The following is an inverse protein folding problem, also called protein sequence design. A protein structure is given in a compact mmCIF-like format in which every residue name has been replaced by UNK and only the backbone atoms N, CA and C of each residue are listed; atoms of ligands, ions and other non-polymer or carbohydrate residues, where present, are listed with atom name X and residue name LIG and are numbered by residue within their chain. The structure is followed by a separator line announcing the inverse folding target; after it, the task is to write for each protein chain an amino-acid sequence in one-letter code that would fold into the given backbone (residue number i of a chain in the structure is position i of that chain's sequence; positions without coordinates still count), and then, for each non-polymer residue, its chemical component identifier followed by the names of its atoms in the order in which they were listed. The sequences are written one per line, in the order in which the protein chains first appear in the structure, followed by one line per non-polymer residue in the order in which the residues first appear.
data_IF_040185945948
#
_entry.id   IF_040185945948
#
_cell.length_a   1.000
_cell.length_b   1.000
_cell.length_c   1.000
_cell.angle_alpha   90.00
_cell.angle_beta   90.00
_cell.angle_gamma   90.00
#
_symmetry.space_group_name_H-M   'P 1'
#
loop_
_entity.id
_entity.type
_entity.pdbx_description
1 polymer ?
#
# COMPACT_ATOMS: atom_id res chain seq x y z
N UNK A 1 9.95 -22.72 -12.25
CA UNK A 1 10.43 -21.11 -12.30
C UNK A 1 9.51 -20.66 -12.64
N UNK A 2 8.85 -19.31 -12.04
CA UNK A 2 8.11 -18.70 -11.78
C UNK A 2 7.96 -17.51 -13.15
N UNK A 3 6.73 -17.36 -13.38
CA UNK A 3 6.52 -16.82 -14.70
C UNK A 3 6.71 -15.42 -14.33
N UNK A 4 7.67 -14.59 -14.39
CA UNK A 4 7.47 -13.09 -13.81
C UNK A 4 6.62 -12.58 -15.10
N UNK A 5 5.46 -12.10 -14.66
CA UNK A 5 4.54 -11.33 -15.78
C UNK A 5 4.70 -9.88 -15.74
N UNK A 6 4.73 -9.71 -16.70
CA UNK A 6 5.29 -7.91 -17.33
C UNK A 6 4.30 -6.96 -16.49
N UNK A 7 4.93 -5.96 -15.33
CA UNK A 7 4.09 -5.03 -15.15
C UNK A 7 3.17 -3.84 -16.12
N UNK A 8 1.87 -4.06 -15.71
CA UNK A 8 1.17 -2.84 -16.59
C UNK A 8 1.68 -1.74 -16.88
N UNK A 9 1.61 -1.26 -18.07
CA UNK A 9 2.32 -0.21 -18.98
C UNK A 9 1.02 1.38 -18.31
N UNK A 10 1.21 2.41 -18.11
CA UNK A 10 0.48 3.24 -17.41
C UNK A 10 -0.31 3.81 -19.16
N UNK A 11 -1.40 4.66 -18.54
CA UNK A 11 -2.08 5.03 -20.34
C UNK A 11 -1.16 6.45 -20.95
N UNK A 12 -1.10 5.71 -22.36
CA UNK A 12 -0.48 7.26 -23.09
C UNK A 12 -1.38 8.90 -22.51
N UNK A 13 -0.33 9.81 -22.88
CA UNK A 13 -1.24 11.34 -22.41
C UNK A 13 -1.75 11.78 -23.62
N UNK A 14 -3.29 12.50 -23.29
CA UNK A 14 -4.29 13.00 -24.50
C UNK A 14 -3.40 13.71 -25.63
N UNK A 15 -3.98 13.32 -26.52
CA UNK A 15 -3.15 14.31 -27.64
C UNK A 15 -3.61 15.51 -28.25
N UNK A 16 -3.06 16.39 -27.91
CA UNK A 16 -3.62 17.82 -28.03
C UNK A 16 -4.10 18.28 -29.89
N UNK A 17 -5.25 18.57 -29.52
CA UNK A 17 -6.48 18.87 -30.76
C UNK A 17 -6.46 20.09 -30.86
N UNK A 18 -5.78 21.34 -31.27
CA UNK A 18 -6.06 22.26 -31.60
C UNK A 18 -6.73 22.99 -32.52
N UNK A 19 -8.02 24.18 -31.60
CA UNK A 19 -9.69 24.19 -32.24
C UNK A 19 -9.48 25.52 -31.26
N UNK A 20 -9.67 26.80 -31.81
CA UNK A 20 -10.41 27.40 -31.39
C UNK A 20 -12.04 28.10 -31.47
N UNK A 21 -12.48 27.95 -30.68
CA UNK A 21 -14.14 28.46 -30.40
C UNK A 21 -14.43 28.95 -28.76
N UNK A 22 -14.85 30.75 -29.20
CA UNK A 22 -15.37 31.38 -27.89
C UNK A 22 -16.81 31.11 -27.78
N UNK A 23 -16.85 30.38 -26.48
CA UNK A 23 -18.19 30.02 -25.85
C UNK A 23 -18.02 30.70 -24.28
N UNK A 24 -19.29 31.32 -23.89
CA UNK A 24 -19.52 31.90 -22.34
C UNK A 24 -19.11 30.65 -21.28
N UNK A 25 -18.10 31.18 -19.94
CA UNK A 25 -17.41 30.27 -19.17
C UNK A 25 -18.47 30.49 -18.14
N UNK A 26 -19.48 29.52 -17.98
CA UNK A 26 -19.67 29.58 -16.51
C UNK A 26 -18.66 28.96 -15.72
N UNK A 27 -17.94 28.88 -14.66
CA UNK A 27 -16.86 28.80 -14.42
C UNK A 27 -17.71 27.74 -13.03
N UNK A 28 -17.73 26.33 -13.58
CA UNK A 28 -17.81 25.40 -12.69
C UNK A 28 -16.61 25.15 -11.96
N UNK A 29 -16.59 25.43 -10.37
CA UNK A 29 -14.95 25.17 -9.69
C UNK A 29 -15.05 23.52 -9.88
N UNK A 30 -14.39 22.80 -10.29
CA UNK A 30 -13.65 21.60 -10.22
C UNK A 30 -13.10 21.80 -9.07
N UNK A 31 -13.77 21.29 -7.91
CA UNK A 31 -13.33 20.86 -6.41
C UNK A 31 -12.39 19.77 -6.40
N UNK A 32 -10.75 19.77 -6.91
CA UNK A 32 -10.00 18.95 -6.98
C UNK A 32 -10.55 18.72 -4.87
N UNK A 33 -10.79 17.45 -5.40
CA UNK A 33 -10.87 16.91 -3.90
C UNK A 33 -9.24 16.17 -4.25
N UNK A 34 -8.59 16.75 -3.29
CA UNK A 34 -7.16 15.89 -3.09
C UNK A 34 -7.38 14.44 -2.03
N UNK A 35 -7.36 13.78 -2.97
CA UNK A 35 -7.50 12.08 -2.61
C UNK A 35 -5.98 11.88 -2.00
N UNK A 36 -6.35 11.29 -1.36
CA UNK A 36 -4.63 10.46 -0.66
C UNK A 36 -4.17 10.12 -1.84
N UNK A 37 -3.09 10.19 -2.13
CA UNK A 37 -2.40 9.99 -3.36
C UNK A 37 -1.21 8.84 -3.11
N UNK A 38 -2.73 7.84 -2.79
CA UNK A 38 -1.66 6.16 -2.83
C UNK A 38 -1.01 5.89 -4.05
N UNK A 39 0.53 6.46 -3.93
CA UNK A 39 1.42 5.31 -4.56
C UNK A 39 0.89 4.04 -5.51
N UNK A 40 1.47 3.58 -6.73
CA UNK A 40 0.86 2.32 -7.02
C UNK A 40 1.90 1.37 -6.13
N UNK A 41 3.07 1.55 -5.27
CA UNK A 41 4.19 1.22 -4.62
C UNK A 41 3.25 0.75 -3.24
N UNK A 42 2.47 2.01 -2.57
CA UNK A 42 2.08 1.89 -1.19
C UNK A 42 0.56 0.46 -1.44
N UNK A 43 0.10 0.75 -2.57
CA UNK A 43 -1.44 -0.04 -3.26
C UNK A 43 -0.48 -1.81 -2.90
N UNK A 44 0.79 -1.71 -4.04
CA UNK A 44 1.03 -3.39 -4.10
C UNK A 44 1.52 -3.81 -2.36
N UNK A 45 2.02 -2.87 -2.20
CA UNK A 45 2.65 -3.21 -0.78
C UNK A 45 1.64 -3.18 0.16
N UNK A 46 0.59 -2.56 0.30
CA UNK A 46 -0.89 -3.16 1.25
C UNK A 46 -1.32 -4.65 0.59
N UNK A 47 -1.58 -4.51 -0.34
CA UNK A 47 -1.78 -6.19 -1.24
C UNK A 47 -1.07 -6.98 -1.13
N UNK A 48 0.05 -7.27 -0.89
CA UNK A 48 1.11 -7.83 -0.58
C UNK A 48 0.92 -8.46 1.33
N UNK A 49 1.03 -7.43 1.89
CA UNK A 49 0.90 -7.60 3.50
C UNK A 49 -0.42 -8.01 3.86
N UNK A 50 -1.59 -7.79 2.72
CA UNK A 50 -2.88 -8.73 3.04
C UNK A 50 -2.37 -10.20 3.22
N UNK A 51 -1.46 -10.63 2.20
CA UNK A 51 -1.46 -12.15 2.04
C UNK A 51 -0.53 -12.56 2.86
N UNK A 52 0.63 -11.89 3.27
CA UNK A 52 1.54 -12.71 4.38
C UNK A 52 0.58 -13.51 5.48
N UNK A 53 1.05 -14.51 5.96
CA UNK A 53 1.27 -15.77 7.47
C UNK A 53 1.48 -14.63 8.05
N UNK A 54 0.73 -14.60 9.07
CA UNK A 54 0.89 -14.42 10.35
C UNK A 54 2.19 -15.28 11.25
N UNK A 55 2.09 -16.31 10.75
CA UNK A 55 2.88 -17.28 11.53
C UNK A 55 4.67 -16.78 11.05
N UNK A 56 4.62 -16.65 10.20
CA UNK A 56 5.59 -15.88 9.01
C UNK A 56 6.14 -15.11 9.85
N UNK A 57 5.63 -13.80 9.98
CA UNK A 57 6.12 -12.70 10.74
C UNK A 57 6.69 -12.39 11.87
N UNK A 58 5.46 -13.50 12.62
CA UNK A 58 5.69 -13.90 13.87
C UNK A 58 7.02 -14.39 14.16
N UNK A 59 7.62 -15.56 13.52
CA UNK A 59 9.03 -16.15 13.26
C UNK A 59 10.09 -15.25 12.93
N UNK A 60 10.00 -14.60 12.35
CA UNK A 60 10.73 -13.03 12.12
C UNK A 60 11.39 -11.82 13.32
N UNK A 61 9.95 -11.76 13.99
CA UNK A 61 9.79 -11.16 14.79
C UNK A 61 10.54 -12.03 16.40
N UNK A 62 10.64 -13.41 16.55
CA UNK A 62 10.59 -14.09 17.21
C UNK A 62 12.58 -14.17 17.06
N UNK A 63 13.09 -13.83 15.75
CA UNK A 63 14.45 -13.65 16.14
C UNK A 63 14.97 -12.18 16.25
N UNK A 64 14.56 -11.36 16.84
CA UNK A 64 15.04 -10.22 17.56
C UNK A 64 15.84 -10.46 18.61
N UNK A 65 16.61 -9.40 18.70
CA UNK A 65 17.42 -9.53 20.22
C UNK A 65 16.29 -9.46 21.54
N UNK A 66 16.91 -10.14 22.53
CA UNK A 66 15.91 -10.35 24.07
C UNK A 66 14.89 -8.91 24.33
N UNK A 67 15.81 -7.51 23.92
CA UNK A 67 15.05 -6.72 24.34
C UNK A 67 14.16 -6.17 23.27
N UNK A 68 13.97 -6.29 22.07
CA UNK A 68 13.18 -6.25 21.14
C UNK A 68 11.74 -7.33 20.61
N UNK A 69 12.42 -8.50 21.66
CA UNK A 69 11.05 -9.52 21.44
C UNK A 69 10.28 -9.20 22.93
N UNK A 70 9.25 -9.70 22.10
CA UNK A 70 8.23 -9.76 23.06
C UNK A 70 7.13 -11.26 22.54
N UNK A 71 7.19 -12.08 23.94
CA UNK A 71 6.03 -13.01 23.06
C UNK A 71 4.56 -12.74 22.87
N UNK A 72 3.81 -12.46 23.84
CA UNK A 72 2.36 -11.91 22.79
C UNK A 72 2.29 -10.75 22.22
N UNK A 73 2.32 -10.53 21.66
CA UNK A 73 2.28 -8.72 20.68
C UNK A 73 1.21 -8.82 19.31
N UNK A 74 1.01 -7.00 19.54
CA UNK A 74 0.39 -7.07 18.12
C UNK A 74 1.64 -6.48 17.28
N UNK A 75 1.74 -6.63 15.96
CA UNK A 75 2.45 -6.22 14.84
C UNK A 75 1.61 -5.79 13.82
N UNK A 76 1.89 -4.09 14.17
CA UNK A 76 0.90 -3.38 13.14
C UNK A 76 2.18 -2.49 11.68
N UNK A 77 1.66 -3.24 10.52
CA UNK A 77 2.63 -2.16 9.56
C UNK A 77 1.55 -1.54 9.02
N UNK A 78 1.65 -0.03 8.77
CA UNK A 78 1.12 0.92 8.64
C UNK A 78 1.74 1.50 6.99
N UNK A 79 1.35 1.38 5.80
CA UNK A 79 1.65 1.86 4.55
C UNK A 79 1.11 2.72 3.93
N UNK A 80 0.03 3.32 4.57
CA UNK A 80 -0.67 4.59 4.37
C UNK A 80 -1.69 5.35 5.14
N UNK A 81 -2.69 6.18 5.20
CA UNK A 81 -3.90 6.66 5.62
C UNK A 81 -4.94 5.29 5.83
N UNK A 82 -4.94 4.98 4.88
CA UNK A 82 -6.08 4.03 4.39
C UNK A 82 -5.69 2.52 4.62
N UNK A 83 -4.59 2.15 4.44
CA UNK A 83 -4.07 0.78 4.60
C UNK A 83 -3.09 0.73 6.45
N UNK A 84 -3.82 -0.36 7.24
CA UNK A 84 -2.95 -0.98 7.98
C UNK A 84 -3.11 -2.17 8.30
N UNK A 85 -2.14 -3.03 8.51
CA UNK A 85 -2.37 -4.26 8.47
C UNK A 85 -1.66 -5.10 10.06
N UNK A 86 -2.32 -5.77 10.68
CA UNK A 86 -2.75 -5.69 12.24
C UNK A 86 -1.63 -7.77 12.21
N UNK A 87 -0.89 -8.18 12.82
CA UNK A 87 -0.33 -9.50 13.01
C UNK A 87 -0.81 -9.73 14.25
N UNK A 88 -1.11 -10.74 14.56
CA UNK A 88 -1.14 -11.14 16.33
C UNK A 88 -0.66 -12.30 16.27
N UNK A 89 0.45 -12.35 17.04
CA UNK A 89 1.72 -13.24 17.52
C UNK A 89 1.22 -13.96 18.48
N UNK A 90 0.64 -14.80 18.95
CA UNK A 90 -0.05 -15.46 20.15
C UNK A 90 1.64 -16.23 20.72
N UNK A 91 2.48 -16.12 21.68
CA UNK A 91 3.82 -16.43 21.87
C UNK A 91 3.96 -17.31 21.97
N UNK A 92 5.33 -17.71 21.41
CA UNK A 92 5.92 -18.57 21.84
C UNK A 92 7.75 -18.27 22.71
N UNK A 93 7.57 -19.09 23.80
CA UNK A 93 8.42 -18.47 24.68
C UNK A 93 9.74 -19.61 24.44
N UNK A 94 10.86 -18.79 24.49
CA UNK A 94 12.44 -19.00 24.15
C UNK A 94 12.66 -20.02 25.26
N UNK A 95 12.72 -20.95 25.61
CA UNK A 95 13.39 -21.98 26.49
C UNK A 95 14.60 -21.66 26.91
#
# INVERSE_FOLDING_TARGET
MVPVLPMPQPPPPPADGNGHRHRHRRRHRHRHRHGSHETPEQRYCCEWLRQMDTLCVCEILYHLPPFLWKPNHKYTVVVDDECSVTFLCEGRQRL
#
